data_IF_709823481675
#
_entry.id   IF_709823481675
#
_cell.length_a   1.000
_cell.length_b   1.000
_cell.length_c   1.000
_cell.angle_alpha   90.00
_cell.angle_beta   90.00
_cell.angle_gamma   90.00
#
_symmetry.space_group_name_H-M   'P 1'
#
loop_
_entity.id
_entity.type
_entity.pdbx_description
1 polymer ?
#
# COMPACT_ATOMS: atom_id res chain seq x y z
N UNK A 1 -10.82 4.16 -18.31
CA UNK A 1 -9.03 5.11 -17.74
C UNK A 1 -8.29 5.08 -18.75
N UNK A 2 -7.86 3.99 -19.77
CA UNK A 2 -6.54 3.98 -20.88
C UNK A 2 -7.02 5.19 -21.84
N UNK A 3 -8.91 5.06 -22.47
CA UNK A 3 -8.97 5.93 -23.50
C UNK A 3 -8.66 7.44 -23.36
N UNK A 4 -9.56 7.49 -22.11
CA UNK A 4 -9.63 9.19 -21.45
C UNK A 4 -8.08 9.26 -21.11
N UNK A 5 -7.78 9.32 -19.82
CA UNK A 5 -5.91 9.24 -19.76
C UNK A 5 -4.93 9.04 -21.17
N UNK A 6 -5.54 8.42 -21.99
CA UNK A 6 -4.73 9.05 -23.16
C UNK A 6 -4.68 9.65 -24.13
N UNK A 7 -5.68 10.38 -24.02
CA UNK A 7 -6.61 12.17 -24.67
C UNK A 7 -5.94 13.15 -24.00
N UNK A 8 -6.06 12.56 -22.70
CA UNK A 8 -5.76 14.09 -21.49
C UNK A 8 -4.40 14.15 -21.10
N UNK A 9 -3.44 13.13 -20.97
CA UNK A 9 -2.33 12.63 -20.40
C UNK A 9 -2.55 12.51 -19.24
N UNK A 10 -1.83 12.31 -18.36
CA UNK A 10 -1.88 12.39 -16.66
C UNK A 10 -1.34 10.74 -16.04
N UNK A 11 -1.54 10.33 -14.76
CA UNK A 11 -0.44 9.36 -14.52
C UNK A 11 -1.19 7.88 -14.57
N UNK A 12 -0.99 7.06 -15.82
CA UNK A 12 -1.83 6.21 -16.06
C UNK A 12 -1.10 4.97 -15.57
N UNK A 13 0.04 4.56 -15.66
CA UNK A 13 0.74 3.78 -14.41
C UNK A 13 0.07 3.23 -13.64
N UNK A 14 0.10 4.74 -12.79
CA UNK A 14 -0.12 4.65 -11.01
C UNK A 14 -1.77 4.03 -10.71
N UNK A 15 -2.34 4.80 -11.98
CA UNK A 15 -3.80 4.39 -11.70
C UNK A 15 -4.16 2.82 -11.85
N UNK A 16 -3.59 2.60 -12.97
CA UNK A 16 -3.85 1.18 -13.52
C UNK A 16 -3.31 0.29 -12.55
N UNK A 17 -2.33 0.59 -11.59
CA UNK A 17 -1.69 -0.46 -10.58
C UNK A 17 -2.56 -0.70 -9.17
N UNK A 18 -3.64 0.02 -9.27
CA UNK A 18 -4.15 0.34 -7.92
C UNK A 18 -5.63 -0.08 -8.68
N UNK A 19 -6.07 -0.08 -9.68
CA UNK A 19 -7.66 -0.54 -9.89
C UNK A 19 -8.06 -1.69 -8.53
N UNK A 20 -7.43 -2.93 -8.50
CA UNK A 20 -8.10 -4.00 -7.85
C UNK A 20 -8.14 -3.46 -6.91
N UNK A 21 -7.22 -2.76 -6.25
CA UNK A 21 -7.17 -2.44 -4.61
C UNK A 21 -7.86 -1.46 -4.30
N UNK A 22 -8.37 -0.46 -5.55
CA UNK A 22 -9.66 0.69 -5.53
C UNK A 22 -10.92 -0.17 -5.48
N UNK A 23 -11.24 -0.95 -6.22
CA UNK A 23 -12.40 -1.74 -6.37
C UNK A 23 -12.94 -2.72 -4.76
N UNK A 24 -11.88 -2.97 -4.08
CA UNK A 24 -11.95 -4.05 -2.86
C UNK A 24 -12.23 -2.48 -1.86
N UNK A 25 -11.17 -1.79 -2.25
CA UNK A 25 -11.72 -0.87 -1.29
C UNK A 25 -13.13 0.21 -0.93
N UNK A 26 -13.30 0.36 -2.32
CA UNK A 26 -14.67 1.20 -2.13
C UNK A 26 -15.80 -0.27 -2.28
N UNK A 27 -15.72 -1.71 -1.91
CA UNK A 27 -16.42 -2.86 -1.62
C UNK A 27 -16.64 -2.91 -0.15
N UNK A 28 -15.45 -2.59 0.25
CA UNK A 28 -15.56 -3.18 2.20
C UNK A 28 -15.55 -1.59 2.96
N UNK A 29 -15.42 -0.41 1.90
CA UNK A 29 -15.54 0.75 3.18
C UNK A 29 -16.51 1.49 2.55
N UNK A 30 -17.15 2.39 3.05
CA UNK A 30 -18.22 3.57 2.73
C UNK A 30 -17.78 4.44 2.83
N UNK A 31 -17.39 4.93 1.51
CA UNK A 31 -16.96 6.34 1.05
C UNK A 31 -17.99 7.05 0.86
N UNK A 32 -18.05 8.40 1.52
CA UNK A 32 -17.16 9.53 2.38
C UNK A 32 -17.56 8.91 4.16
N UNK A 33 -18.13 8.23 4.71
CA UNK A 33 -18.25 7.68 5.89
C UNK A 33 -17.15 7.41 6.85
N UNK A 34 -16.42 6.61 6.05
CA UNK A 34 -15.10 6.05 6.01
C UNK A 34 -13.96 6.52 5.10
N UNK A 35 -12.92 7.21 5.71
CA UNK A 35 -12.41 8.04 5.44
C UNK A 35 -11.04 6.97 4.27
N UNK A 36 -10.82 7.09 3.29
CA UNK A 36 -9.99 6.69 1.96
C UNK A 36 -9.31 7.83 1.66
N UNK A 37 -7.90 7.63 2.04
CA UNK A 37 -6.83 8.59 1.85
C UNK A 37 -5.72 8.34 1.28
N UNK A 38 -5.67 8.90 -0.68
CA UNK A 38 -4.28 8.40 -0.92
C UNK A 38 -3.19 9.46 -1.35
N UNK A 39 -1.92 8.94 -0.89
CA UNK A 39 -1.08 9.51 -0.78
C UNK A 39 -0.67 10.17 -2.01
N UNK A 40 0.02 11.41 -2.33
CA UNK A 40 -0.01 12.19 -3.60
C UNK A 40 -1.32 12.38 -4.05
N UNK A 41 -2.02 11.06 -4.36
CA UNK A 41 -3.17 11.36 -5.35
C UNK A 41 -3.34 11.00 -6.78
N UNK A 42 -1.97 10.59 -7.48
CA UNK A 42 -1.77 10.52 -8.97
C UNK A 42 -2.37 8.98 -8.76
N UNK A 43 -2.34 8.20 -8.19
CA UNK A 43 -2.92 6.85 -8.44
C UNK A 43 -4.66 6.67 -8.14
N UNK A 44 -5.30 8.29 -7.64
CA UNK A 44 -6.87 8.42 -7.38
C UNK A 44 -7.64 8.09 -8.57
N UNK A 45 -7.22 7.77 -10.08
CA UNK A 45 -8.22 8.16 -10.96
C UNK A 45 -9.50 7.27 -10.94
N UNK A 46 -9.08 5.89 -10.12
CA UNK A 46 -10.66 4.80 -10.18
C UNK A 46 -10.80 5.32 -9.20
N UNK A 47 -10.39 6.13 -8.01
CA UNK A 47 -11.36 6.22 -6.94
C UNK A 47 -12.42 7.45 -7.59
N UNK A 48 -11.89 8.13 -8.38
CA UNK A 48 -12.83 9.05 -9.04
C UNK A 48 -13.72 8.85 -10.11
N UNK A 49 -13.74 7.14 -10.60
CA UNK A 49 -14.28 7.02 -11.36
C UNK A 49 -15.70 6.23 -10.56
N UNK A 50 -15.29 5.55 -9.37
CA UNK A 50 -15.98 5.18 -8.47
C UNK A 50 -17.43 6.09 -7.76
N UNK A 51 -16.74 7.08 -7.79
CA UNK A 51 -17.27 7.86 -6.83
C UNK A 51 -17.96 8.93 -7.64
N UNK A 52 -18.35 8.55 -8.98
CA UNK A 52 -19.86 9.44 -9.90
C UNK A 52 -18.87 10.29 -10.45
N UNK A 53 -17.58 10.13 -10.94
CA UNK A 53 -16.95 11.27 -11.75
C UNK A 53 -16.35 10.97 -13.28
N UNK A 54 -16.78 9.12 -13.38
CA UNK A 54 -16.76 8.99 -14.86
C UNK A 54 -16.96 9.48 -16.03
N UNK A 55 -17.50 10.33 -16.47
CA UNK A 55 -18.30 10.96 -17.33
C UNK A 55 -17.26 12.14 -17.15
N UNK A 56 -16.94 12.98 -16.49
CA UNK A 56 -16.19 14.40 -16.36
C UNK A 56 -14.65 13.80 -16.67
N UNK A 57 -14.24 12.58 -16.45
CA UNK A 57 -13.01 12.76 -16.57
C UNK A 57 -12.10 12.98 -17.99
N UNK A 58 -12.73 12.92 -19.12
CA UNK A 58 -12.54 13.51 -20.10
C UNK A 58 -11.84 15.07 -19.74
N UNK A 59 -12.07 15.54 -18.44
CA UNK A 59 -11.86 17.25 -18.31
C UNK A 59 -10.77 17.16 -17.48
N UNK A 60 -10.15 15.75 -17.08
CA UNK A 60 -9.44 15.76 -15.89
C UNK A 60 -8.05 16.56 -16.69
N UNK A 61 -7.43 17.02 -15.79
CA UNK A 61 -6.18 18.06 -15.79
C UNK A 61 -6.66 19.30 -16.70
N UNK A 62 -7.73 19.45 -17.37
CA UNK A 62 -7.68 20.77 -17.95
C UNK A 62 -8.45 22.10 -17.16
N UNK A 63 -8.03 23.67 -17.35
CA UNK A 63 -8.84 24.30 -16.46
C UNK A 63 -10.36 24.40 -16.20
N UNK A 64 -10.69 24.53 -15.13
CA UNK A 64 -12.22 23.88 -14.91
C UNK A 64 -12.87 22.98 -15.10
N UNK A 65 -11.77 21.68 -15.49
CA UNK A 65 -12.25 20.39 -15.24
C UNK A 65 -11.91 19.68 -13.94
N UNK A 66 -11.74 18.39 -14.00
CA UNK A 66 -11.62 17.69 -12.74
C UNK A 66 -9.74 17.94 -12.27
N UNK A 67 -9.66 17.97 -11.73
CA UNK A 67 -8.50 18.00 -10.44
C UNK A 67 -7.97 17.02 -10.52
N UNK A 68 -6.46 16.97 -10.82
CA UNK A 68 -5.41 15.28 -11.21
C UNK A 68 -5.61 14.65 -10.03
N UNK A 69 -5.73 15.44 -8.28
CA UNK A 69 -5.70 15.09 -8.05
C UNK A 69 -7.03 14.57 -6.58
N UNK A 70 -7.20 14.29 -5.56
CA UNK A 70 -8.29 13.92 -5.12
C UNK A 70 -8.49 15.92 -4.51
N UNK A 71 -9.64 16.31 -3.93
CA UNK A 71 -9.61 17.50 -3.81
C UNK A 71 -10.94 17.98 -3.16
N UNK A 72 -11.17 18.33 -1.76
CA UNK A 72 -12.21 18.22 -1.07
C UNK A 72 -13.27 19.74 -1.39
N UNK A 73 -12.97 20.05 -2.60
CA UNK A 73 -13.88 21.18 -3.30
C UNK A 73 -14.48 20.45 -4.44
N UNK A 74 -14.19 19.13 -5.05
CA UNK A 74 -14.62 18.47 -5.96
C UNK A 74 -15.47 17.54 -5.28
N UNK A 75 -15.58 16.55 -4.94
CA UNK A 75 -16.44 15.73 -3.65
C UNK A 75 -15.84 15.80 -2.50
N UNK A 76 -16.93 15.03 -1.30
CA UNK A 76 -16.87 14.77 -0.29
C UNK A 76 -16.28 13.45 -0.17
N UNK A 77 -16.48 12.14 -0.98
CA UNK A 77 -15.51 11.44 -1.25
C UNK A 77 -13.62 11.74 -1.30
N UNK A 78 -13.54 12.65 -1.37
CA UNK A 78 -12.06 13.20 -1.31
C UNK A 78 -12.25 13.48 0.03
N UNK A 79 -12.06 12.95 1.05
CA UNK A 79 -11.78 13.53 2.25
C UNK A 79 -10.63 14.21 3.02
N UNK A 80 -9.31 14.12 1.70
CA UNK A 80 -8.20 14.88 2.41
C UNK A 80 -7.60 15.31 0.70
N UNK A 81 -7.60 16.73 0.72
CA UNK A 81 -6.77 17.31 -0.54
C UNK A 81 -5.36 17.18 -0.22
N UNK A 82 -4.82 16.61 -1.20
CA UNK A 82 -3.73 16.04 -1.85
C UNK A 82 -2.42 16.53 -2.88
N UNK A 83 -1.67 16.02 -3.08
CA UNK A 83 -0.49 16.70 -4.11
C UNK A 83 0.79 16.40 -3.98
N UNK A 84 0.95 16.34 -2.44
CA UNK A 84 2.60 16.74 -2.03
C UNK A 84 2.39 15.18 -1.77
N UNK A 85 3.27 14.11 -1.38
CA UNK A 85 3.79 13.02 -1.52
C UNK A 85 4.25 12.74 0.75
N UNK A 86 3.86 11.71 0.85
CA UNK A 86 4.14 11.30 2.35
C UNK A 86 3.61 11.54 3.27
N UNK A 87 2.12 12.49 3.18
CA UNK A 87 1.30 13.30 4.12
C UNK A 87 0.04 12.41 4.39
N UNK A 88 -0.33 11.47 3.88
CA UNK A 88 -1.51 10.58 3.64
C UNK A 88 -1.60 9.55 5.73
N UNK A 89 -0.15 9.32 5.83
CA UNK A 89 -0.91 8.71 7.41
C UNK A 89 -0.86 9.42 8.42
N UNK A 90 0.27 10.99 8.15
CA UNK A 90 -0.13 11.88 9.12
C UNK A 90 -1.94 12.79 9.25
N UNK A 91 -2.31 12.10 8.33
CA UNK A 91 -3.60 13.27 7.77
C UNK A 91 -4.48 11.95 8.61
N UNK A 92 -4.44 10.17 8.06
CA UNK A 92 -4.90 9.38 8.28
C UNK A 92 -4.88 9.51 9.95
N UNK A 93 -3.71 9.28 11.28
CA UNK A 93 -3.82 9.52 12.21
C UNK A 93 -4.91 10.65 12.78
N UNK A 94 -4.31 12.05 12.43
CA UNK A 94 -5.28 13.16 12.49
C UNK A 94 -6.51 12.40 12.67
N UNK A 95 -7.23 11.85 11.45
CA UNK A 95 -8.93 11.52 11.37
C UNK A 95 -9.27 10.57 12.34
N UNK A 96 -8.58 9.31 12.58
CA UNK A 96 -8.59 8.72 13.52
C UNK A 96 -8.28 9.14 14.76
N UNK A 97 -8.05 9.63 15.42
CA UNK A 97 -8.01 10.42 16.47
C UNK A 97 -8.81 10.98 17.02
N UNK A 98 -9.25 12.41 15.64
CA UNK A 98 -10.50 13.06 15.47
C UNK A 98 -11.86 12.35 15.30
N UNK A 99 -12.22 10.95 15.02
CA UNK A 99 -13.35 10.18 14.97
C UNK A 99 -13.14 9.29 15.86
N UNK A 100 -11.88 9.35 17.12
CA UNK A 100 -12.24 7.86 17.91
C UNK A 100 -13.56 7.56 18.46
N UNK A 101 -14.73 8.13 18.50
CA UNK A 101 -15.89 7.79 19.28
C UNK A 101 -16.92 7.34 18.02
N UNK A 102 -16.76 7.73 17.10
CA UNK A 102 -17.37 7.43 15.50
C UNK A 102 -17.04 5.62 15.38
N UNK A 103 -18.10 4.92 14.56
CA UNK A 103 -17.54 4.05 13.77
C UNK A 103 -17.06 4.30 12.49
N UNK A 104 -16.49 5.37 11.87
CA UNK A 104 -15.38 5.25 11.11
C UNK A 104 -14.47 4.71 10.87
N UNK A 105 -14.01 3.91 9.56
CA UNK A 105 -12.59 3.17 9.78
C UNK A 105 -11.77 4.65 8.73
N UNK A 106 -10.51 4.43 8.60
CA UNK A 106 -9.42 5.29 8.33
C UNK A 106 -8.66 3.93 7.59
N UNK A 107 -8.67 4.16 6.62
CA UNK A 107 -7.40 3.69 5.37
C UNK A 107 -6.44 4.98 4.73
N UNK A 108 -5.72 4.76 4.65
CA UNK A 108 -4.65 5.31 3.68
C UNK A 108 -3.71 4.32 2.84
N UNK A 109 -3.73 5.08 1.58
CA UNK A 109 -2.65 4.15 0.45
C UNK A 109 -1.29 4.85 0.36
N UNK A 110 -0.38 4.70 0.08
CA UNK A 110 0.74 4.75 0.43
C UNK A 110 1.54 4.27 -0.82
N UNK A 111 2.26 4.89 -1.81
CA UNK A 111 3.52 4.17 -2.64
C UNK A 111 4.80 4.24 -1.97
N UNK A 112 5.59 2.97 -2.21
CA UNK A 112 6.87 2.89 -1.54
C UNK A 112 7.70 4.14 -1.50
N UNK A 113 7.83 4.57 -2.83
CA UNK A 113 8.29 5.92 -2.67
C UNK A 113 8.21 7.14 -1.77
N UNK A 114 7.11 7.04 -1.64
CA UNK A 114 6.22 8.17 -0.67
C UNK A 114 6.47 7.81 0.75
N UNK A 115 6.64 6.52 1.03
CA UNK A 115 7.30 5.88 2.37
C UNK A 115 8.44 6.26 3.07
N UNK A 116 9.66 6.23 1.99
CA UNK A 116 10.92 6.91 2.39
C UNK A 116 11.23 8.09 3.22
N UNK A 117 10.19 9.04 2.81
CA UNK A 117 10.42 10.38 2.99
C UNK A 117 10.09 10.18 4.83
N UNK A 118 10.80 11.33 5.52
CA UNK A 118 10.71 11.51 7.11
C UNK A 118 9.21 11.69 7.15
N UNK A 119 8.65 12.80 6.95
CA UNK A 119 7.65 12.71 7.40
C UNK A 119 6.62 11.52 7.31
N UNK A 120 6.63 10.69 6.48
CA UNK A 120 5.66 9.57 6.39
C UNK A 120 6.33 8.51 7.83
N UNK A 121 7.81 8.48 7.64
CA UNK A 121 8.27 7.62 9.01
C UNK A 121 7.98 8.09 11.20
N UNK A 122 8.08 9.52 10.68
CA UNK A 122 7.41 10.44 11.93
C UNK A 122 5.85 9.56 12.06
N UNK A 123 5.18 9.82 11.22
CA UNK A 123 3.98 9.23 11.13
C UNK A 123 3.65 7.73 11.51
N UNK A 124 4.21 6.74 10.81
CA UNK A 124 4.51 5.35 11.38
C UNK A 124 4.97 5.45 13.23
N UNK A 125 5.83 5.98 13.23
CA UNK A 125 6.40 6.11 14.72
C UNK A 125 5.31 6.66 15.70
N UNK A 126 4.70 7.65 15.41
CA UNK A 126 3.74 8.18 15.72
C UNK A 126 1.92 7.20 16.41
N UNK A 127 2.16 6.21 14.70
CA UNK A 127 0.71 5.62 14.83
C UNK A 127 1.09 4.45 15.65
N UNK A 128 2.38 3.96 15.64
CA UNK A 128 2.75 2.41 16.22
C UNK A 128 2.42 2.57 17.91
N UNK A 129 3.28 4.17 18.30
CA UNK A 129 2.50 4.37 19.44
C UNK A 129 1.21 4.99 19.88
N UNK A 130 0.33 4.85 19.44
CA UNK A 130 -1.22 5.54 19.61
C UNK A 130 -1.83 4.56 19.07
N UNK A 131 -1.91 3.21 18.21
CA UNK A 131 -1.95 2.25 17.87
C UNK A 131 -3.78 2.47 17.35
N UNK A 132 -3.77 3.21 16.48
CA UNK A 132 -5.09 3.92 16.06
C UNK A 132 -5.83 2.83 15.30
N UNK A 133 -7.11 2.79 15.17
CA UNK A 133 -7.96 1.92 14.87
C UNK A 133 -7.86 2.87 12.71
N UNK A 134 -6.73 2.39 12.36
CA UNK A 134 -6.26 2.29 10.95
C UNK A 134 -5.88 1.19 10.05
N UNK A 135 -5.84 1.43 8.66
CA UNK A 135 -5.06 1.17 8.25
C UNK A 135 -4.37 1.57 6.81
N UNK A 136 -3.42 1.03 6.94
CA UNK A 136 -2.43 1.89 5.85
C UNK A 136 -1.31 0.45 4.93
N UNK A 137 -2.08 1.27 3.83
CA UNK A 137 -1.78 -0.05 2.58
C UNK A 137 -0.54 0.75 2.10
N UNK A 138 0.72 -0.53 1.91
CA UNK A 138 1.72 -0.08 1.30
C UNK A 138 1.40 -0.36 -0.25
N UNK A 139 1.61 0.27 -0.72
CA UNK A 139 1.68 -0.30 -2.42
C UNK A 139 2.98 -0.14 -2.85
N UNK A 140 3.47 -1.54 -3.17
CA UNK A 140 4.26 -0.99 -3.98
C UNK A 140 4.21 -1.75 -5.53
N UNK A 141 4.28 -1.53 -6.54
CA UNK A 141 4.53 -2.04 -8.06
C UNK A 141 6.03 -1.93 -9.13
N UNK A 142 7.00 -2.01 -8.27
CA UNK A 142 8.02 -1.81 -8.73
C UNK A 142 8.26 -0.24 -9.89
N UNK A 143 7.37 0.44 -9.79
CA UNK A 143 7.42 1.91 -10.73
C UNK A 143 7.39 3.04 -9.70
N UNK A 144 8.48 3.68 -9.86
CA UNK A 144 8.44 4.96 -9.32
C UNK A 144 9.20 5.66 -10.40
N UNK A 145 9.23 6.86 -10.55
CA UNK A 145 9.78 7.79 -11.76
C UNK A 145 11.21 8.06 -11.79
N UNK A 146 12.09 7.82 -10.55
CA UNK A 146 13.19 7.00 -10.44
C UNK A 146 13.87 6.19 -9.56
N UNK A 147 14.76 5.49 -9.94
CA UNK A 147 15.42 4.16 -8.72
C UNK A 147 15.07 5.21 -7.29
N UNK A 148 14.50 4.13 -6.16
CA UNK A 148 14.43 4.80 -4.92
C UNK A 148 15.67 4.24 -4.30
N UNK A 149 15.36 5.52 -3.41
CA UNK A 149 17.56 5.44 -2.91
C UNK A 149 17.19 5.90 -1.46
N UNK A 150 18.04 5.13 -0.84
CA UNK A 150 18.22 5.20 0.75
C UNK A 150 17.88 3.76 1.47
N UNK A 151 18.35 3.83 2.78
CA UNK A 151 18.33 2.93 3.56
C UNK A 151 17.15 2.28 3.61
N UNK A 152 15.76 2.62 3.29
CA UNK A 152 14.35 2.45 3.45
C UNK A 152 14.24 1.55 2.17
N UNK A 153 14.79 2.03 1.04
CA UNK A 153 14.56 1.74 -0.20
C UNK A 153 14.93 0.11 -0.16
N UNK A 154 16.38 -0.07 0.13
CA UNK A 154 16.89 -1.14 0.07
C UNK A 154 16.37 -2.24 1.13
N UNK A 155 15.74 -1.45 2.27
CA UNK A 155 14.80 -2.27 3.23
C UNK A 155 13.33 -2.96 2.33
N UNK A 156 13.07 -2.14 1.61
CA UNK A 156 11.98 -3.14 1.08
C UNK A 156 11.99 -3.78 -0.22
N UNK A 157 13.31 -3.31 -0.75
CA UNK A 157 13.74 -4.45 -1.93
C UNK A 157 14.21 -5.71 -1.44
N UNK A 158 14.97 -5.75 -0.36
CA UNK A 158 15.02 -6.94 0.70
C UNK A 158 14.03 -8.24 1.10
N UNK A 159 12.70 -7.22 1.44
CA UNK A 159 11.10 -7.82 1.71
C UNK A 159 10.79 -8.46 0.28
N UNK A 160 10.86 -7.61 -0.89
CA UNK A 160 10.50 -8.77 -2.09
C UNK A 160 10.87 -9.64 -2.43
N UNK A 161 12.47 -9.74 -2.68
CA UNK A 161 13.53 -10.47 -2.67
C UNK A 161 13.49 -12.03 -1.60
N UNK A 162 12.65 -11.69 -0.18
CA UNK A 162 12.48 -12.60 0.56
C UNK A 162 11.57 -13.64 -0.24
N UNK A 163 10.47 -13.12 -1.23
CA UNK A 163 9.16 -13.86 -1.36
C UNK A 163 9.77 -14.69 -2.34
N UNK A 164 10.53 -14.34 -3.35
CA UNK A 164 11.42 -15.19 -4.25
C UNK A 164 11.97 -16.56 -3.75
N UNK A 165 12.33 -16.00 -2.89
CA UNK A 165 13.71 -16.93 -1.91
C UNK A 165 12.75 -17.81 -1.41
N UNK A 166 11.57 -17.45 -0.83
CA UNK A 166 10.54 -18.36 -0.23
C UNK A 166 9.75 -19.53 -1.34
N UNK A 167 9.94 -19.14 -2.29
CA UNK A 167 9.19 -19.82 -3.67
C UNK A 167 10.74 -20.60 -3.80
N UNK A 168 11.57 -20.37 -3.69
CA UNK A 168 12.65 -21.35 -4.33
C UNK A 168 12.94 -22.33 -3.07
N UNK A 169 13.06 -22.35 -1.80
CA UNK A 169 12.61 -22.77 -0.57
C UNK A 169 11.60 -23.78 -0.81
N UNK A 170 10.48 -23.33 -1.53
CA UNK A 170 9.71 -24.80 -1.45
C UNK A 170 9.63 -25.60 -2.45
N UNK A 171 10.61 -25.16 -3.73
CA UNK A 171 10.87 -26.23 -4.26
C UNK A 171 12.29 -26.39 -4.24
N UNK A 172 13.31 -25.96 -3.72
CA UNK A 172 14.75 -26.65 -3.30
C UNK A 172 14.28 -27.61 -2.06
N UNK A 173 13.37 -27.64 -0.94
CA UNK A 173 13.34 -28.76 0.40
C UNK A 173 12.92 -30.28 -0.22
N UNK A 174 12.13 -29.95 -1.40
CA UNK A 174 11.64 -31.49 -2.11
C UNK A 174 13.12 -32.04 -2.98
N UNK A 175 13.93 -31.26 -3.03
CA UNK A 175 15.48 -31.58 -3.93
C UNK A 175 16.83 -32.09 -2.82
N UNK A 176 16.82 -31.32 -1.43
CA UNK A 176 17.54 -31.69 -0.75
C UNK A 176 16.97 -32.54 0.23
N UNK A 177 15.57 -33.13 0.60
CA UNK A 177 15.46 -34.20 1.43
C UNK A 177 16.22 -35.83 1.38
N UNK A 178 17.17 -35.80 -0.37
CA UNK A 178 17.77 -37.01 -0.44
C UNK A 178 19.14 -36.54 -0.16
N UNK A 179 19.57 -35.82 0.27
CA UNK A 179 21.46 -35.68 0.88
C UNK A 179 21.74 -35.30 2.30
N UNK A 180 21.99 -36.46 3.05
CA UNK A 180 22.05 -36.60 4.37
C UNK A 180 22.96 -35.58 5.03
N UNK A 181 24.18 -34.96 4.37
CA UNK A 181 24.88 -34.18 4.66
C UNK A 181 24.57 -32.53 4.34
N UNK A 182 23.65 -32.02 3.70
CA UNK A 182 22.97 -30.87 3.62
C UNK A 182 22.34 -30.39 5.08
N UNK A 183 22.01 -31.72 5.67
CA UNK A 183 21.07 -30.90 7.28
C UNK A 183 21.70 -29.85 8.00
N UNK A 184 23.14 -30.26 8.35
CA UNK A 184 24.18 -29.46 9.17
C UNK A 184 24.67 -27.92 8.55
N UNK A 185 24.41 -27.66 6.89
CA UNK A 185 24.74 -26.61 6.47
C UNK A 185 23.37 -26.13 6.78
N UNK A 186 22.48 -26.60 5.96
CA UNK A 186 21.26 -25.72 6.06
C UNK A 186 20.53 -25.36 7.60
N UNK A 187 21.42 -26.01 8.42
CA UNK A 187 20.85 -25.15 10.10
C UNK A 187 21.24 -24.25 10.70
N UNK A 188 22.91 -24.05 9.72
CA UNK A 188 23.78 -23.54 10.07
C UNK A 188 23.52 -21.85 9.40
N UNK A 189 23.04 -22.14 8.11
CA UNK A 189 22.58 -20.99 7.09
C UNK A 189 20.87 -20.66 7.49
N UNK A 190 20.10 -21.57 8.15
CA UNK A 190 18.96 -21.00 8.58
C UNK A 190 18.89 -19.93 10.49
N UNK A 191 19.79 -20.43 10.57
CA UNK A 191 20.20 -19.49 11.86
C UNK A 191 20.65 -18.15 11.96
N UNK A 192 22.08 -18.22 10.86
CA UNK A 192 22.24 -17.42 10.01
C UNK A 192 21.43 -16.23 9.40
N UNK A 193 20.40 -17.10 8.52
CA UNK A 193 19.26 -16.45 8.34
C UNK A 193 18.16 -15.91 8.97
N UNK A 194 17.88 -16.39 9.88
CA UNK A 194 16.57 -15.73 10.89
C UNK A 194 17.43 -14.55 11.48
N UNK A 195 18.89 -13.97 11.22
CA UNK A 195 19.00 -13.04 11.66
C UNK A 195 18.93 -11.70 10.53
N UNK A 196 18.81 -12.45 9.71
CA UNK A 196 18.03 -11.38 8.38
C UNK A 196 16.73 -11.25 8.62
N UNK A 197 16.58 -9.48 8.68
CA UNK A 197 15.28 -9.37 8.91
C UNK A 197 14.28 -9.64 8.11
N UNK A 198 13.18 -10.50 8.66
CA UNK A 198 12.33 -10.63 8.33
C UNK A 198 11.15 -9.63 7.37
N UNK A 199 10.47 -10.06 6.63
CA UNK A 199 9.72 -8.76 6.34
C UNK A 199 8.70 -7.90 6.98
N UNK A 200 8.28 -7.24 6.65
CA UNK A 200 7.52 -6.31 7.96
C UNK A 200 8.39 -6.14 9.67
N UNK A 201 9.19 -6.02 9.94
CA UNK A 201 10.33 -6.40 11.30
C UNK A 201 10.23 -4.71 11.64
N UNK A 202 10.57 -3.87 10.27
CA UNK A 202 10.30 -2.59 11.21
C UNK A 202 9.11 -2.24 11.38
N UNK A 203 8.00 -2.46 11.17
CA UNK A 203 7.12 -1.91 11.05
C UNK A 203 6.97 -3.11 12.59
N UNK A 204 6.58 -3.83 12.70
CA UNK A 204 6.79 -4.87 14.33
C UNK A 204 7.36 -3.99 15.35
N UNK A 205 8.17 -3.59 15.32
CA UNK A 205 9.57 -2.69 16.28
C UNK A 205 8.34 -1.18 16.06
N UNK A 206 8.18 -0.89 15.41
CA UNK A 206 7.08 0.34 15.40
C UNK A 206 6.08 0.44 16.11
N UNK A 207 5.70 -0.84 16.12
CA UNK A 207 4.24 -1.62 17.14
C UNK A 207 3.17 -1.32 15.86
N UNK A 208 3.63 -1.68 14.88
CA UNK A 208 2.10 -1.76 14.13
C UNK A 208 2.31 -3.47 13.80
N UNK A 209 1.25 -3.95 13.24
CA UNK A 209 0.66 -5.23 12.77
C UNK A 209 0.79 -5.07 11.50
N UNK A 210 1.92 -5.92 10.89
CA UNK A 210 2.21 -5.84 9.54
C UNK A 210 1.72 -7.57 9.17
N UNK A 211 0.83 -7.29 8.14
CA UNK A 211 0.05 -8.42 7.34
C UNK A 211 0.58 -7.86 5.77
N UNK A 212 1.57 -9.15 5.09
CA UNK A 212 2.18 -9.43 4.09
C UNK A 212 3.76 -9.69 3.70
N UNK A 213 4.55 -9.64 2.65
CA UNK A 213 3.27 -9.05 1.38
C UNK A 213 2.26 -9.72 0.78
N UNK A 214 1.53 -8.77 -0.02
CA UNK A 214 0.59 -9.83 -0.46
C UNK A 214 0.39 -9.48 -2.30
N UNK A 215 -0.36 -10.08 -2.84
CA UNK A 215 -0.44 -10.24 -4.03
C UNK A 215 -2.03 -9.38 -5.02
N UNK A 216 -1.71 -8.17 -5.07
CA UNK A 216 -2.48 -6.97 -4.85
C UNK A 216 -3.62 -7.07 -6.25
N UNK A 217 -3.09 -7.88 -7.67
CA UNK A 217 -3.40 -8.11 -8.61
C UNK A 217 -4.34 -9.48 -8.44
N UNK A 218 -4.35 -10.59 -7.82
CA UNK A 218 -4.99 -11.65 -7.35
C UNK A 218 -5.86 -11.75 -6.48
N UNK A 219 -6.93 -11.23 -6.02
CA UNK A 219 -7.79 -10.52 -5.68
C UNK A 219 -8.54 -12.07 -4.95
N UNK A 220 -8.45 -13.35 -5.71
CA UNK A 220 -9.09 -14.72 -4.91
C UNK A 220 -8.22 -15.69 -4.43
N UNK A 221 -6.93 -14.93 -4.60
CA UNK A 221 -5.45 -15.83 -4.38
C UNK A 221 -5.11 -15.28 -2.98
N UNK A 222 -5.58 -14.14 -2.70
CA UNK A 222 -5.25 -12.92 -0.98
C UNK A 222 -5.39 -13.88 -0.45
N UNK A 223 -5.07 -14.53 0.89
CA UNK A 223 -5.76 -15.48 2.00
C UNK A 223 -6.19 -14.14 2.63
N UNK A 224 -7.47 -14.76 2.48
CA UNK A 224 -8.65 -13.71 3.90
C UNK A 224 -8.03 -13.75 5.26
N UNK A 225 -8.28 -12.98 6.21
CA UNK A 225 -7.96 -13.62 7.41
C UNK A 225 -8.74 -14.47 7.94
N UNK A 226 -10.24 -14.85 7.20
CA UNK A 226 -11.30 -15.55 7.71
C UNK A 226 -11.02 -17.06 7.04
N UNK A 227 -9.77 -17.52 5.94
CA UNK A 227 -9.36 -18.81 5.60
C UNK A 227 -8.69 -18.91 6.57
N UNK A 228 -8.27 -19.10 7.53
CA UNK A 228 -7.47 -19.49 8.68
C UNK A 228 -8.09 -20.30 9.80
N UNK A 229 -9.31 -20.30 9.77
CA UNK A 229 -10.47 -21.20 10.38
C UNK A 229 -11.31 -21.99 9.95
N UNK A 230 -10.83 -22.74 8.89
CA UNK A 230 -10.86 -23.89 8.49
C UNK A 230 -10.11 -25.22 8.94
#
# INVERSE_FOLDING_TARGET
LLFQVGQTGGHLAGGLGVIELTVVLHHLFDAPTDKIIWDVGHQAYPHKVLTGRKDQLKTIRKKGGLAPFPSKNESEDDVFGVGHSSTSISAALGMSEALKEQSSKIVCVIGDGAMTAGMAFEALSHAGHLRPNMLIILNDNDMSISENVGGLSNYFSRIWASKLYKGIRKGGKSFLENLPQAHHIARKVETQMKSMVAPGTIFEELGLNYIGPVDGCLLYTSPSPRDRTT
#
